data_IF_627756124428
#
_entry.id   IF_627756124428
#
_cell.length_a   1.000
_cell.length_b   1.000
_cell.length_c   1.000
_cell.angle_alpha   90.00
_cell.angle_beta   90.00
_cell.angle_gamma   90.00
#
_symmetry.space_group_name_H-M   'P 1'
#
loop_
_entity.id
_entity.type
_entity.pdbx_description
1 polymer ?
#
# COMPACT_ATOMS: atom_id res chain seq x y z
N UNK A 1 7.76 -3.26 -0.71
CA UNK A 1 6.61 -3.14 -1.29
C UNK A 1 6.82 -2.98 -2.74
N UNK A 2 7.34 -4.37 -3.59
CA UNK A 2 7.71 -4.41 -4.71
C UNK A 2 6.36 -3.64 -5.86
N UNK A 3 5.33 -3.83 -5.30
CA UNK A 3 4.21 -3.52 -6.20
C UNK A 3 4.20 -2.26 -6.53
N UNK A 4 4.47 -1.16 -5.31
CA UNK A 4 4.44 0.33 -5.69
C UNK A 4 5.57 0.55 -6.93
N UNK A 5 6.16 -0.22 -6.51
CA UNK A 5 7.62 -0.18 -7.84
C UNK A 5 7.49 -0.57 -8.74
N UNK A 6 6.50 -1.79 -9.05
CA UNK A 6 6.21 -2.39 -10.18
C UNK A 6 5.15 -1.51 -11.12
N UNK A 7 3.91 -0.58 -10.05
CA UNK A 7 3.29 -0.19 -10.51
C UNK A 7 3.62 1.92 -10.62
N UNK A 8 5.24 1.88 -10.56
CA UNK A 8 5.04 2.88 -10.53
C UNK A 8 4.98 4.66 -9.70
N UNK A 9 4.39 4.14 -8.92
CA UNK A 9 3.83 4.52 -7.47
C UNK A 9 4.53 4.69 -6.29
N UNK A 10 4.77 6.38 -5.79
CA UNK A 10 5.37 6.73 -4.62
C UNK A 10 4.50 6.65 -3.11
N UNK A 11 4.77 6.54 -2.02
CA UNK A 11 3.82 6.63 -0.90
C UNK A 11 2.89 7.63 -0.65
N UNK A 12 3.66 8.71 -1.29
CA UNK A 12 2.28 9.79 -1.17
C UNK A 12 1.21 9.68 -2.20
N UNK A 13 1.14 8.87 -2.98
CA UNK A 13 0.09 8.81 -3.93
C UNK A 13 -0.75 7.82 -2.87
N UNK A 14 -0.61 6.85 -2.75
CA UNK A 14 -1.25 5.92 -1.74
C UNK A 14 -1.48 6.97 -1.28
N UNK A 15 -1.28 7.40 0.04
CA UNK A 15 -1.82 8.46 1.04
C UNK A 15 -2.66 9.23 0.46
N UNK A 16 -3.07 9.94 -0.50
CA UNK A 16 -3.37 10.91 -1.27
C UNK A 16 -4.66 9.91 -1.70
N UNK A 17 -4.41 8.31 -2.03
CA UNK A 17 -5.87 7.99 -2.65
C UNK A 17 -6.41 7.01 -1.55
N UNK A 18 -5.99 7.31 -0.47
CA UNK A 18 -6.42 6.38 0.78
C UNK A 18 -6.83 7.88 1.86
N UNK A 19 -6.93 9.17 1.13
CA UNK A 19 -6.98 10.18 2.19
C UNK A 19 -6.49 9.78 3.72
N UNK A 20 -5.01 9.82 3.69
CA UNK A 20 -4.53 9.35 5.19
C UNK A 20 -3.13 10.56 4.99
N UNK A 21 -2.38 10.24 6.03
CA UNK A 21 -1.11 10.48 6.36
C UNK A 21 -0.03 9.72 5.75
N UNK A 22 1.30 10.13 4.29
CA UNK A 22 1.93 9.91 3.85
C UNK A 22 2.68 8.83 4.97
N UNK A 23 3.25 9.40 6.59
CA UNK A 23 3.94 8.73 7.19
C UNK A 23 3.30 6.90 7.64
N UNK A 24 1.87 7.13 7.65
CA UNK A 24 1.44 6.38 7.76
C UNK A 24 1.79 4.84 6.49
N UNK A 25 1.56 5.16 5.64
CA UNK A 25 2.05 4.38 4.48
C UNK A 25 3.69 3.85 4.57
N UNK A 26 4.48 5.09 5.16
CA UNK A 26 6.16 4.77 5.76
C UNK A 26 6.25 3.46 6.86
N UNK A 27 5.34 3.80 7.48
CA UNK A 27 5.23 2.42 8.97
C UNK A 27 4.87 1.16 8.54
N UNK A 28 3.14 1.26 6.89
CA UNK A 28 3.64 0.21 6.31
C UNK A 28 4.50 -0.65 5.49
N UNK A 29 5.38 0.36 4.92
CA UNK A 29 6.85 0.22 3.97
C UNK A 29 7.72 -0.53 4.62
N UNK A 30 8.02 0.10 6.01
CA UNK A 30 8.63 -0.63 7.08
C UNK A 30 8.28 -1.84 7.93
N UNK A 31 7.19 -2.31 7.73
CA UNK A 31 6.51 -3.60 8.70
C UNK A 31 5.96 -3.05 10.15
N UNK A 32 6.44 -1.32 10.47
CA UNK A 32 6.63 -1.32 11.69
C UNK A 32 4.77 -1.30 11.78
N UNK A 33 3.84 -1.08 11.08
CA UNK A 33 2.51 -1.30 11.46
C UNK A 33 1.65 -1.82 10.09
N UNK A 34 0.66 -2.79 10.57
CA UNK A 34 0.05 -3.40 9.13
C UNK A 34 -1.46 -2.68 9.30
N UNK A 35 -1.74 -2.45 7.79
CA UNK A 35 -2.56 -1.54 7.52
C UNK A 35 -4.19 -2.26 7.68
N UNK A 36 -5.01 -1.02 8.10
CA UNK A 36 -5.77 -1.56 8.15
C UNK A 36 -6.87 -0.07 7.48
N UNK A 37 -7.54 -1.13 6.54
CA UNK A 37 -8.76 0.04 5.81
C UNK A 37 -10.14 -0.01 5.46
N UNK A 38 -10.73 0.20 4.92
CA UNK A 38 -12.13 -0.04 4.92
C UNK A 38 -12.10 -0.40 3.73
N UNK A 39 -13.29 -1.12 3.06
CA UNK A 39 -13.90 -1.31 1.93
C UNK A 39 -13.56 -0.37 0.82
N UNK A 40 -13.89 0.36 1.32
CA UNK A 40 -13.56 2.00 0.27
C UNK A 40 -12.47 2.40 -0.40
N UNK A 41 -11.48 2.29 1.11
CA UNK A 41 -9.98 2.73 1.08
C UNK A 41 -9.68 1.15 0.06
N UNK A 42 -9.62 -0.12 0.53
CA UNK A 42 -9.43 -1.50 -0.46
C UNK A 42 -9.48 -0.82 -1.22
N UNK A 43 -10.79 -0.85 -2.35
CA UNK A 43 -11.31 -0.12 -3.79
C UNK A 43 -10.16 1.27 -4.30
N UNK A 44 -10.07 1.80 -3.69
CA UNK A 44 -9.35 3.20 -4.13
C UNK A 44 -7.80 2.97 -4.69
N UNK A 45 -7.31 1.69 -3.47
CA UNK A 45 -6.42 1.18 -3.28
C UNK A 45 -6.01 0.15 -4.92
N UNK A 46 -6.83 -0.65 -4.72
CA UNK A 46 -6.76 -1.29 -5.89
C UNK A 46 -6.77 -0.92 -7.18
N UNK A 47 -7.51 0.12 -7.17
CA UNK A 47 -7.79 1.30 -8.66
C UNK A 47 -6.63 2.19 -8.99
N UNK A 48 -5.78 2.75 -7.78
CA UNK A 48 -4.54 2.97 -7.61
C UNK A 48 -3.88 2.36 -8.38
N UNK A 49 -3.29 0.97 -8.57
CA UNK A 49 -2.43 -0.14 -8.67
C UNK A 49 -2.72 -0.83 -9.63
N UNK A 50 -4.46 -0.61 -10.19
CA UNK A 50 -4.56 -1.18 -11.43
C UNK A 50 -4.40 -2.68 -11.21
N UNK A 51 -4.88 -3.25 -9.82
CA UNK A 51 -5.09 -4.59 -9.37
C UNK A 51 -6.08 -5.30 -8.84
N UNK A 52 -6.27 -6.26 -8.45
CA UNK A 52 -7.70 -7.10 -7.97
C UNK A 52 -6.98 -7.25 -6.24
N UNK A 53 -8.37 -7.02 -5.47
CA UNK A 53 -7.73 -6.91 -3.97
C UNK A 53 -7.01 -8.63 -3.58
N UNK A 54 -7.04 -9.61 -4.17
CA UNK A 54 -6.34 -10.49 -4.30
C UNK A 54 -4.93 -10.42 -4.73
N UNK A 55 -4.97 -9.68 -5.29
CA UNK A 55 -3.38 -8.89 -5.91
C UNK A 55 -2.47 -8.40 -4.86
N UNK A 56 -3.27 -8.17 -3.81
CA UNK A 56 -2.62 -7.06 -3.09
C UNK A 56 -1.75 -7.78 -1.86
N UNK A 57 -0.28 -7.74 -1.14
CA UNK A 57 -0.02 -8.32 -0.36
C UNK A 57 -0.47 -8.59 0.43
N UNK A 58 -0.49 -9.80 1.75
CA UNK A 58 -0.54 -9.70 3.22
C UNK A 58 -0.20 -8.96 4.01
N UNK A 59 1.49 -8.40 3.84
CA UNK A 59 2.36 -7.53 4.26
C UNK A 59 3.07 -6.99 3.55
N UNK A 60 2.92 -5.35 3.58
CA UNK A 60 3.05 -4.42 2.60
C UNK A 60 4.95 -4.21 2.74
N UNK A 61 5.41 -4.59 4.18
CA UNK A 61 6.66 -4.53 4.69
C UNK A 61 7.56 -4.83 3.39
N UNK A 62 8.88 -4.17 3.36
CA UNK A 62 9.80 -4.89 2.78
C UNK A 62 10.22 -6.15 3.26
N UNK A 63 9.73 -7.53 2.85
CA UNK A 63 10.58 -8.74 3.24
C UNK A 63 11.91 -8.91 2.93
N UNK A 64 12.64 -8.56 4.26
CA UNK A 64 14.09 -9.60 3.69
C UNK A 64 14.09 -10.58 2.69
N UNK A 65 14.71 -9.89 1.03
CA UNK A 65 15.01 -11.17 0.48
C UNK A 65 16.30 -11.99 1.03
N UNK A 66 16.06 -13.42 1.61
CA UNK A 66 16.63 -14.04 1.32
C UNK A 66 17.60 -15.15 0.36
#
# INVERSE_FOLDING_TARGET
MQLLIEKNKKPIDVANALDIGERAVLYWLSGERVPRLTIEQTQALCRLLNCSVFDLPVDFSRSPQN
#
